data_IF_727381142200
#
_entry.id   IF_727381142200
#
_cell.length_a   1.000
_cell.length_b   1.000
_cell.length_c   1.000
_cell.angle_alpha   90.00
_cell.angle_beta   90.00
_cell.angle_gamma   90.00
#
_symmetry.space_group_name_H-M   'P 1'
#
loop_
_entity.id
_entity.type
_entity.pdbx_description
1 polymer ?
#
# COMPACT_ATOMS: atom_id res chain seq x y z
N UNK A 1 -15.19 25.19 -6.55
CA UNK A 1 -15.07 23.85 -6.69
C UNK A 1 -14.17 23.53 -7.97
N UNK A 2 -12.80 22.96 -7.26
CA UNK A 2 -12.13 22.76 -8.44
C UNK A 2 -12.29 21.27 -9.07
N UNK A 3 -12.38 21.07 -10.26
CA UNK A 3 -12.44 20.00 -11.30
C UNK A 3 -11.87 18.93 -11.13
N UNK A 4 -12.04 17.31 -11.82
CA UNK A 4 -11.73 16.45 -11.83
C UNK A 4 -10.08 16.30 -12.94
N UNK A 5 -10.39 17.21 -13.07
CA UNK A 5 -8.97 17.14 -14.71
C UNK A 5 -7.75 17.13 -14.26
N UNK A 6 -7.13 17.52 -13.38
CA UNK A 6 -5.84 17.68 -12.25
C UNK A 6 -5.21 16.28 -11.81
N UNK A 7 -6.56 15.43 -11.49
CA UNK A 7 -5.96 14.15 -11.04
C UNK A 7 -5.64 13.07 -12.08
N UNK A 8 -6.33 13.55 -13.02
CA UNK A 8 -6.02 12.43 -14.37
C UNK A 8 -5.04 12.52 -15.03
N UNK A 9 -4.40 13.77 -15.05
CA UNK A 9 -3.27 14.43 -15.83
C UNK A 9 -1.87 14.34 -14.69
N UNK A 10 -2.15 14.13 -12.96
CA UNK A 10 -1.04 13.61 -12.40
C UNK A 10 -0.81 12.38 -12.99
N UNK A 11 -1.67 11.34 -12.52
CA UNK A 11 -1.13 9.67 -12.86
C UNK A 11 -0.50 9.76 -14.63
N UNK A 12 -1.32 9.90 -15.40
CA UNK A 12 -0.49 9.60 -16.59
C UNK A 12 0.96 10.26 -16.91
N UNK A 13 1.19 11.77 -16.37
CA UNK A 13 2.67 12.19 -15.70
C UNK A 13 3.25 10.98 -15.40
N UNK A 14 3.00 10.61 -14.25
CA UNK A 14 3.79 9.66 -13.03
C UNK A 14 4.22 8.24 -14.43
N UNK A 15 3.01 7.65 -14.09
CA UNK A 15 3.14 6.88 -15.40
C UNK A 15 4.30 6.61 -16.41
N UNK A 16 4.36 7.55 -16.73
CA UNK A 16 4.86 8.82 -18.50
C UNK A 16 6.54 8.53 -17.80
N UNK A 17 6.95 9.12 -16.79
CA UNK A 17 8.07 9.09 -16.06
C UNK A 17 8.96 8.02 -15.83
N UNK A 18 8.04 6.99 -15.43
CA UNK A 18 8.91 5.37 -14.93
C UNK A 18 8.66 4.95 -16.34
N UNK A 19 7.95 4.80 -16.97
CA UNK A 19 8.43 4.58 -18.31
C UNK A 19 9.35 4.94 -19.56
N UNK A 20 9.41 6.12 -19.31
CA UNK A 20 10.94 6.89 -20.14
C UNK A 20 12.29 6.40 -19.17
N UNK A 21 11.67 6.72 -17.57
CA UNK A 21 13.77 5.99 -17.14
C UNK A 21 13.75 4.63 -17.42
N UNK A 22 12.80 3.80 -17.15
CA UNK A 22 12.70 2.29 -17.71
C UNK A 22 13.65 2.36 -19.13
N UNK A 23 13.05 2.90 -20.01
CA UNK A 23 13.29 2.78 -20.97
C UNK A 23 14.65 3.68 -21.41
N UNK A 24 15.67 4.42 -20.36
CA UNK A 24 16.71 5.50 -20.78
C UNK A 24 17.91 3.99 -19.86
N UNK A 25 17.55 3.44 -19.04
CA UNK A 25 18.21 1.98 -18.54
C UNK A 25 18.27 1.07 -19.30
N UNK A 26 19.04 0.57 -18.89
CA UNK A 26 19.44 -0.90 -20.68
C UNK A 26 18.94 -1.83 -20.15
N UNK A 27 17.84 -1.91 -19.12
CA UNK A 27 17.02 -2.75 -18.61
C UNK A 27 15.76 -3.01 -19.13
N UNK A 28 15.64 -2.72 -20.44
CA UNK A 28 13.87 -2.47 -21.05
C UNK A 28 13.51 -3.89 -21.29
N UNK A 29 14.25 -4.76 -21.73
CA UNK A 29 14.02 -5.92 -22.34
C UNK A 29 13.62 -6.62 -20.80
N UNK A 30 14.15 -6.44 -19.64
CA UNK A 30 13.73 -7.00 -18.53
C UNK A 30 12.62 -6.35 -17.43
N UNK A 31 11.58 -5.70 -18.07
CA UNK A 31 10.50 -5.29 -17.72
C UNK A 31 9.65 -5.34 -18.51
N UNK A 32 8.27 -5.76 -18.12
CA UNK A 32 6.99 -5.44 -18.66
C UNK A 32 6.28 -4.48 -18.08
N UNK A 33 6.03 -3.12 -18.45
CA UNK A 33 5.64 -1.92 -17.79
C UNK A 33 4.13 -2.31 -18.33
N UNK A 34 3.16 -2.15 -17.03
CA UNK A 34 1.67 -2.44 -17.33
C UNK A 34 0.97 -1.25 -16.42
N UNK A 35 -0.03 -0.76 -16.95
CA UNK A 35 -1.04 0.38 -16.24
C UNK A 35 -2.31 -0.63 -16.68
N UNK A 36 -2.80 0.08 -15.13
CA UNK A 36 -4.16 -0.59 -14.85
C UNK A 36 -4.50 0.86 -13.71
N UNK A 37 -6.17 1.23 -14.38
CA UNK A 37 -6.99 1.83 -13.51
C UNK A 37 -7.89 1.03 -12.44
N UNK A 38 -7.72 1.45 -11.59
CA UNK A 38 -8.49 0.42 -10.67
C UNK A 38 -9.38 1.45 -9.63
N UNK A 39 -10.76 1.75 -10.04
CA UNK A 39 -11.70 2.50 -9.89
C UNK A 39 -12.34 2.31 -7.92
N UNK A 40 -12.30 0.97 -7.78
CA UNK A 40 -12.77 0.44 -6.82
C UNK A 40 -10.99 -0.89 -6.46
N UNK A 41 -11.00 -0.70 -4.77
CA UNK A 41 -10.55 -1.28 -4.57
C UNK A 41 -10.76 -3.29 -4.52
N UNK A 42 -11.57 -3.38 -5.01
CA UNK A 42 -11.14 -4.69 -5.37
C UNK A 42 -10.92 -5.23 -6.80
N UNK A 43 -11.02 -3.86 -7.39
CA UNK A 43 -10.40 -4.11 -9.22
C UNK A 43 -8.99 -4.44 -9.39
N UNK A 44 -8.37 -3.31 -8.39
CA UNK A 44 -6.88 -3.83 -7.80
C UNK A 44 -6.71 -5.14 -7.70
N UNK A 45 -7.09 -5.71 -6.55
CA UNK A 45 -7.47 -6.84 -5.79
C UNK A 45 -7.30 -7.74 -7.15
N UNK A 46 -8.02 -7.85 -7.79
CA UNK A 46 -8.58 -8.68 -9.59
C UNK A 46 -6.95 -8.75 -10.36
N UNK A 47 -6.77 -7.95 -10.51
CA UNK A 47 -5.99 -7.24 -11.38
C UNK A 47 -4.29 -8.35 -10.79
N UNK A 48 -4.08 -7.67 -9.73
CA UNK A 48 -2.91 -8.58 -8.95
C UNK A 48 -2.97 -10.06 -9.26
N UNK A 49 -4.01 -10.53 -8.46
CA UNK A 49 -4.11 -11.50 -8.67
C UNK A 49 -4.24 -12.54 -9.97
N UNK A 50 -4.83 -11.64 -11.13
CA UNK A 50 -4.82 -11.59 -12.47
C UNK A 50 -2.87 -11.75 -13.55
N UNK A 51 -2.54 -10.66 -12.43
CA UNK A 51 -1.05 -10.15 -13.42
C UNK A 51 -0.17 -11.01 -13.07
N UNK A 52 -0.51 -11.32 -11.57
CA UNK A 52 0.27 -11.46 -10.41
C UNK A 52 1.79 -10.98 -10.42
N UNK A 53 1.95 -9.45 -10.67
CA UNK A 53 2.73 -8.39 -10.45
C UNK A 53 3.97 -8.68 -9.64
N UNK A 54 5.26 -8.64 -9.83
CA UNK A 54 5.95 -8.31 -9.25
C UNK A 54 6.28 -7.10 -8.09
N UNK A 55 5.96 -6.26 -8.77
CA UNK A 55 6.21 -4.80 -7.89
C UNK A 55 4.85 -4.14 -8.39
N UNK A 56 4.26 -3.48 -7.51
CA UNK A 56 3.27 -2.91 -7.94
C UNK A 56 3.39 -0.87 -7.07
N UNK A 57 2.94 -0.22 -8.15
CA UNK A 57 3.42 1.29 -8.03
C UNK A 57 1.57 1.91 -7.94
N UNK A 58 1.49 2.53 -6.63
CA UNK A 58 0.16 2.86 -6.79
C UNK A 58 0.50 4.49 -6.43
N UNK A 59 -0.23 5.20 -7.32
CA UNK A 59 -0.73 6.27 -7.49
C UNK A 59 -2.20 6.74 -7.31
N UNK A 60 -1.94 7.46 -5.88
CA UNK A 60 -3.71 7.92 -5.54
C UNK A 60 -3.28 8.34 -4.39
N UNK A 61 -3.08 9.66 -3.57
CA UNK A 61 -3.22 10.17 -2.59
C UNK A 61 -4.08 11.35 -2.73
N UNK A 62 -5.39 10.38 -2.52
CA UNK A 62 -6.44 11.85 -2.07
C UNK A 62 -5.78 12.76 -0.94
N UNK A 63 -5.74 13.90 -1.52
CA UNK A 63 -4.85 15.22 -0.61
C UNK A 63 -5.41 14.86 1.06
N UNK A 64 -4.16 14.55 1.40
CA UNK A 64 -4.48 14.96 3.08
C UNK A 64 -3.61 16.15 3.33
N UNK A 65 -4.48 17.33 3.46
CA UNK A 65 -3.42 18.56 3.73
C UNK A 65 -2.83 18.57 4.72
N UNK A 66 -1.54 18.47 4.59
CA UNK A 66 -0.20 18.50 5.04
C UNK A 66 0.57 19.64 5.20
N UNK A 67 0.45 20.72 5.55
CA UNK A 67 0.67 22.08 4.85
C UNK A 67 2.61 21.58 4.79
N UNK A 68 3.30 21.56 4.03
CA UNK A 68 4.61 21.84 4.04
C UNK A 68 4.77 23.19 2.49
N UNK A 69 5.64 23.82 3.12
CA UNK A 69 5.79 24.89 1.85
C UNK A 69 7.28 24.40 1.58
N UNK A 70 7.18 24.43 -0.04
CA UNK A 70 8.03 23.16 -0.32
C UNK A 70 9.50 23.86 -0.37
N UNK A 71 10.47 23.44 0.05
CA UNK A 71 12.16 23.89 0.39
C UNK A 71 12.43 23.35 -1.23
N UNK A 72 13.27 23.98 -2.20
CA UNK A 72 13.71 23.35 -3.08
C UNK A 72 14.16 22.79 -3.37
N UNK A 73 15.09 21.44 -3.64
CA UNK A 73 16.22 21.09 -3.39
C UNK A 73 16.54 19.87 -3.07
N UNK A 74 15.23 18.94 -2.84
CA UNK A 74 15.24 17.61 -2.79
C UNK A 74 14.72 16.65 -3.18
N UNK A 75 15.21 15.88 -3.78
CA UNK A 75 14.56 14.61 -4.77
C UNK A 75 14.54 13.82 -3.92
N UNK A 76 13.11 13.28 -3.40
CA UNK A 76 13.52 12.07 -2.37
C UNK A 76 12.61 11.13 -3.34
N UNK A 77 13.40 10.18 -3.95
CA UNK A 77 13.49 8.89 -3.67
C UNK A 77 12.29 8.26 -4.37
N UNK A 78 12.14 7.98 -5.95
CA UNK A 78 12.79 5.95 -6.10
C UNK A 78 12.16 5.30 -5.24
N UNK A 79 11.24 4.08 -6.28
CA UNK A 79 12.03 2.89 -6.68
C UNK A 79 11.41 2.15 -8.27
N UNK A 80 12.02 1.54 -8.70
CA UNK A 80 12.16 0.78 -9.72
C UNK A 80 11.24 -0.53 -9.76
N UNK A 81 10.69 -1.08 -11.18
CA UNK A 81 10.27 -1.99 -10.78
C UNK A 81 10.31 -3.09 -11.44
N UNK A 82 11.03 -4.54 -11.25
CA UNK A 82 11.24 -5.28 -11.72
C UNK A 82 11.27 -6.84 -11.49
N UNK A 83 10.89 -7.57 -12.02
CA UNK A 83 10.30 -8.88 -12.51
C UNK A 83 10.52 -10.05 -11.20
N UNK A 84 9.70 -10.73 -10.53
CA UNK A 84 10.11 -12.04 -9.59
C UNK A 84 8.94 -12.27 -8.82
N UNK A 85 8.84 -13.64 -8.39
CA UNK A 85 7.22 -13.83 -7.61
C UNK A 85 6.28 -12.87 -6.83
N UNK A 86 5.22 -12.81 -7.00
CA UNK A 86 4.94 -11.58 -5.63
C UNK A 86 4.68 -12.59 -4.43
N UNK A 87 5.44 -12.05 -3.44
CA UNK A 87 5.33 -12.70 -2.07
C UNK A 87 4.19 -12.22 -1.56
N UNK A 88 4.29 -13.01 -0.19
CA UNK A 88 2.79 -12.51 0.73
C UNK A 88 2.79 -11.34 1.25
N UNK A 89 4.45 -10.48 1.34
CA UNK A 89 4.45 -9.41 2.34
C UNK A 89 3.89 -8.24 0.82
N UNK A 90 4.88 -8.28 0.14
CA UNK A 90 4.10 -7.51 -1.17
C UNK A 90 2.13 -7.43 -1.71
N UNK A 91 1.98 -8.70 -0.97
CA UNK A 91 0.69 -8.73 -1.59
C UNK A 91 -0.03 -8.39 0.21
N UNK A 92 0.36 -8.18 1.26
CA UNK A 92 0.12 -7.94 2.18
C UNK A 92 0.14 -6.12 2.17
N UNK A 93 1.05 -5.70 1.68
CA UNK A 93 1.24 -4.20 1.32
C UNK A 93 0.07 -3.71 0.64
N UNK A 94 -0.39 -4.86 -0.74
CA UNK A 94 -1.07 -3.95 -1.40
C UNK A 94 -2.66 -3.97 -0.34
N UNK A 95 -3.10 -5.02 0.07
CA UNK A 95 -4.20 -4.98 0.74
C UNK A 95 -4.30 -4.12 1.92
N UNK A 96 -3.03 -3.90 2.61
CA UNK A 96 -3.30 -2.15 3.60
C UNK A 96 -3.56 -1.23 2.68
N UNK A 97 -2.95 -1.06 1.77
CA UNK A 97 -3.32 0.12 0.74
C UNK A 97 -4.44 0.34 0.62
N UNK A 98 -5.24 -0.94 0.12
CA UNK A 98 -7.10 -0.75 -0.16
C UNK A 98 -7.22 -0.52 1.28
N UNK A 99 -7.13 -1.23 2.35
CA UNK A 99 -7.78 -0.58 3.80
C UNK A 99 -7.78 0.61 4.07
N UNK A 100 -6.72 1.47 3.82
CA UNK A 100 -6.46 2.44 3.46
C UNK A 100 -7.61 3.84 2.72
N UNK A 101 -7.78 3.32 1.68
CA UNK A 101 -8.76 3.63 1.05
C UNK A 101 -10.20 3.46 1.38
N UNK A 102 -10.43 2.57 2.38
CA UNK A 102 -11.60 2.52 2.92
C UNK A 102 -12.00 2.94 3.94
N UNK A 103 -10.96 3.40 4.50
CA UNK A 103 -10.56 4.41 5.53
C UNK A 103 -11.05 5.17 6.02
N UNK A 104 -10.29 6.21 4.89
CA UNK A 104 -10.01 7.53 4.11
C UNK A 104 -11.59 7.67 3.71
N UNK A 105 -12.29 6.64 2.98
CA UNK A 105 -13.81 7.29 2.92
C UNK A 105 -14.57 7.01 3.97
N UNK A 106 -14.21 7.05 5.28
CA UNK A 106 -14.95 6.35 6.72
C UNK A 106 -15.57 5.11 6.46
N UNK A 107 -15.35 4.01 5.38
CA UNK A 107 -15.92 2.68 5.71
C UNK A 107 -15.21 1.61 6.23
N UNK A 108 -15.45 1.82 7.53
CA UNK A 108 -14.29 1.51 8.29
C UNK A 108 -14.57 -0.17 8.94
N UNK A 109 -15.46 -0.42 8.50
CA UNK A 109 -16.25 -2.31 8.14
C UNK A 109 -15.69 -2.54 7.26
N UNK A 110 -15.38 -2.06 5.91
CA UNK A 110 -14.93 -2.95 4.66
C UNK A 110 -13.41 -2.84 5.03
N UNK A 111 -12.90 -1.73 5.65
CA UNK A 111 -11.54 -1.73 5.97
C UNK A 111 -10.79 -2.29 6.68
N UNK A 112 -11.73 -2.71 7.82
CA UNK A 112 -11.44 -3.91 8.74
C UNK A 112 -10.63 -5.35 7.97
N UNK A 113 -11.70 -5.22 7.20
CA UNK A 113 -11.79 -6.63 6.30
C UNK A 113 -10.01 -7.02 5.37
N UNK A 114 -9.67 -5.41 4.77
CA UNK A 114 -8.72 -5.75 4.17
C UNK A 114 -7.97 -5.45 5.03
N UNK A 115 -7.92 -5.06 6.08
CA UNK A 115 -6.28 -4.93 7.43
C UNK A 115 -5.92 -6.08 7.63
N UNK A 116 -7.32 -7.20 8.34
CA UNK A 116 -7.26 -8.34 8.98
C UNK A 116 -6.71 -9.27 7.79
N UNK A 117 -6.57 -9.33 6.73
CA UNK A 117 -6.02 -9.95 5.36
C UNK A 117 -4.61 -9.60 4.81
N UNK A 118 -4.24 -8.18 5.19
CA UNK A 118 -3.34 -7.73 4.77
C UNK A 118 -2.22 -8.38 6.22
N UNK A 119 -2.49 -8.13 7.41
CA UNK A 119 -1.94 -8.76 8.80
C UNK A 119 -1.91 -10.25 8.53
N UNK A 120 -2.58 -10.98 8.05
CA UNK A 120 -2.68 -12.61 7.65
C UNK A 120 -1.82 -13.00 6.84
N UNK A 121 -1.35 -12.03 5.31
CA UNK A 121 -0.40 -11.86 4.48
C UNK A 121 1.21 -11.48 4.81
N UNK A 122 1.12 -10.69 5.60
CA UNK A 122 2.76 -10.17 6.27
C UNK A 122 3.42 -10.64 7.07
N UNK A 123 1.95 -11.86 8.22
CA UNK A 123 2.56 -13.02 9.17
C UNK A 123 3.15 -14.00 8.24
N UNK A 124 2.78 -14.00 7.22
CA UNK A 124 3.63 -15.48 6.53
C UNK A 124 4.82 -14.96 5.67
N UNK A 125 5.17 -13.60 5.54
CA UNK A 125 6.51 -13.39 5.26
C UNK A 125 6.69 -13.49 3.54
N UNK A 126 8.25 -13.11 3.02
CA UNK A 126 8.31 -12.91 1.74
C UNK A 126 8.84 -13.94 1.41
N UNK A 127 9.30 -14.48 -0.17
CA UNK A 127 9.33 -15.98 -0.35
C UNK A 127 10.57 -16.52 0.21
N UNK A 128 10.93 -16.17 1.47
CA UNK A 128 12.31 -16.58 2.51
C UNK A 128 11.37 -16.67 4.14
N UNK A 129 10.39 -16.35 4.31
CA UNK A 129 9.72 -16.46 5.05
C UNK A 129 10.14 -15.77 6.00
N UNK A 130 10.61 -14.55 5.62
CA UNK A 130 11.17 -13.15 6.55
C UNK A 130 9.60 -12.26 6.85
N UNK A 131 9.52 -12.08 8.15
CA UNK A 131 8.53 -11.34 8.42
C UNK A 131 8.84 -9.84 8.50
N UNK A 132 8.63 -8.95 7.88
CA UNK A 132 8.87 -6.87 8.67
C UNK A 132 7.85 -7.04 9.73
N UNK A 133 8.56 -6.57 10.90
CA UNK A 133 7.61 -6.51 12.13
C UNK A 133 7.39 -5.14 12.13
N UNK A 134 8.19 -4.01 11.50
CA UNK A 134 7.72 -2.83 10.87
C UNK A 134 6.15 -2.49 9.71
N UNK A 135 5.83 -3.23 8.83
CA UNK A 135 4.70 -3.46 8.06
C UNK A 135 3.81 -4.18 8.57
N UNK A 136 3.91 -5.14 9.62
CA UNK A 136 2.87 -5.92 10.43
C UNK A 136 2.20 -5.13 11.41
N UNK A 137 3.38 -4.30 11.60
CA UNK A 137 3.15 -3.51 13.10
C UNK A 137 1.72 -1.97 12.52
N UNK A 138 2.11 -1.76 11.55
CA UNK A 138 1.34 -0.72 10.58
C UNK A 138 0.29 -1.09 10.94
N UNK A 139 0.11 -2.17 10.04
CA UNK A 139 -1.10 -2.84 9.75
C UNK A 139 -2.17 -2.84 10.87
N UNK A 140 -1.76 -3.38 11.78
CA UNK A 140 -2.39 -3.78 13.33
C UNK A 140 -2.73 -2.71 14.01
N UNK A 141 -1.78 -1.40 13.57
CA UNK A 141 -2.31 -0.07 14.30
C UNK A 141 -3.89 0.20 13.35
N UNK A 142 -3.64 0.38 12.08
CA UNK A 142 -4.91 0.89 10.88
C UNK A 142 -5.78 -0.39 11.44
N UNK A 143 -5.89 -1.41 12.00
CA UNK A 143 -6.94 -2.51 12.83
C UNK A 143 -7.18 -1.87 13.41
N UNK A 144 -6.73 -1.36 14.90
CA UNK A 144 -7.21 -0.89 16.01
C UNK A 144 -7.80 0.62 15.66
N UNK A 145 -7.29 1.66 14.93
CA UNK A 145 -7.88 2.46 14.52
C UNK A 145 -9.58 2.12 13.59
N UNK A 146 -9.24 1.09 13.04
CA UNK A 146 -10.95 0.65 12.04
C UNK A 146 -11.41 0.21 13.75
N UNK A 147 -11.14 -0.58 14.36
CA UNK A 147 -11.75 -0.91 15.74
C UNK A 147 -12.24 0.10 16.52
N UNK A 148 -11.54 0.75 17.04
CA UNK A 148 -11.66 2.20 17.13
C UNK A 148 -13.27 3.04 16.95
N UNK A 149 -13.27 2.83 15.96
CA UNK A 149 -13.89 3.91 14.74
C UNK A 149 -14.96 3.19 14.52
N UNK A 150 -15.42 1.77 14.51
CA UNK A 150 -16.57 0.93 15.00
C UNK A 150 -17.40 0.86 16.58
N UNK A 151 -16.54 1.32 17.44
CA UNK A 151 -16.91 1.12 19.20
C UNK A 151 -16.37 -0.13 19.81
N UNK A 152 -15.56 -0.69 19.37
CA UNK A 152 -15.08 -1.99 19.68
C UNK A 152 -13.56 -1.85 20.14
N UNK A 153 -13.95 -1.53 21.61
CA UNK A 153 -12.58 -1.11 22.39
C UNK A 153 -11.74 -2.03 22.76
N UNK A 154 -12.45 -3.22 22.78
CA UNK A 154 -11.36 -4.56 23.39
C UNK A 154 -10.77 -5.02 22.71
N UNK A 155 -11.19 -5.03 21.24
CA UNK A 155 -10.51 -5.74 19.91
C UNK A 155 -9.75 -4.61 19.33
N UNK A 156 -9.95 -3.04 19.36
CA UNK A 156 -8.50 -2.00 19.46
C UNK A 156 -7.69 -2.51 20.25
N UNK A 157 -7.84 -2.66 21.85
CA UNK A 157 -6.66 -2.86 22.46
C UNK A 157 -6.00 -4.28 22.30
N UNK A 158 -6.53 -5.38 22.05
CA UNK A 158 -6.15 -6.32 21.41
C UNK A 158 -5.14 -6.07 19.89
N UNK A 159 -5.35 -5.50 19.73
CA UNK A 159 -4.75 -4.78 17.88
C UNK A 159 -3.71 -4.08 18.31
N UNK A 160 -3.73 -3.24 19.18
CA UNK A 160 -2.58 -1.86 19.51
C UNK A 160 -1.68 -2.81 20.60
N UNK A 161 -2.22 -3.80 21.13
CA UNK A 161 -0.79 -4.26 22.36
C UNK A 161 0.27 -5.10 21.57
N UNK A 162 -0.53 -6.08 20.46
CA UNK A 162 0.37 -6.95 19.70
C UNK A 162 0.89 -5.91 18.58
N UNK A 163 0.86 -5.16 17.96
CA UNK A 163 1.72 -4.10 17.83
C UNK A 163 2.81 -3.65 18.30
N UNK A 164 2.63 -3.09 19.45
CA UNK A 164 3.29 -2.75 20.15
C UNK A 164 4.41 -4.49 20.96
N UNK A 165 4.30 -5.09 20.71
CA UNK A 165 5.00 -6.33 20.75
C UNK A 165 5.81 -6.15 19.88
N UNK A 166 5.30 -6.52 18.67
CA UNK A 166 5.98 -6.38 17.65
C UNK A 166 7.30 -5.48 17.49
N UNK A 167 6.72 -4.16 17.69
CA UNK A 167 7.61 -3.17 18.07
C UNK A 167 8.46 -3.38 18.78
N UNK A 168 8.77 -3.88 20.51
CA UNK A 168 9.33 -4.12 21.21
C UNK A 168 10.38 -5.43 20.78
N UNK A 169 10.28 -5.76 19.91
CA UNK A 169 11.19 -6.74 19.01
C UNK A 169 10.77 -7.99 19.87
N UNK A 170 10.35 -8.41 20.72
CA UNK A 170 9.56 -9.62 21.53
C UNK A 170 8.76 -10.11 21.08
N UNK A 171 9.36 -11.48 20.07
CA UNK A 171 8.97 -12.23 19.35
C UNK A 171 8.56 -13.19 20.70
N UNK A 172 7.59 -14.03 20.52
CA UNK A 172 6.94 -15.18 21.72
C UNK A 172 7.49 -16.63 20.92
#
# INVERSE_FOLDING_TARGET
>A
MPRSSHVLASLGREARSIQVELERTGWRDRFDFLTRWAVEPLDLLRELRKLKPTVVHFSGHGSRKAAITPRAGQAARRDVVVYGRMDSESLGTSLHQVGDCYAGQGKFAAALSWFERAVAQKEKGDLHGHVDPGSLGDSLRRLGDCHVSLGKADEARASFERASIIDSGNEP
#
